data_IF_504527125988
#
_entry.id   IF_504527125988
#
_cell.length_a   1.000
_cell.length_b   1.000
_cell.length_c   1.000
_cell.angle_alpha   90.00
_cell.angle_beta   90.00
_cell.angle_gamma   90.00
#
_symmetry.space_group_name_H-M   'P 1'
#
loop_
_entity.id
_entity.type
_entity.pdbx_description
1 polymer ?
#
# COMPACT_ATOMS: atom_id res chain seq x y z
N UNK A 1 39.12 33.99 23.29
CA UNK A 1 38.34 33.04 22.69
C UNK A 1 37.12 33.12 22.46
N UNK A 2 36.12 33.30 22.20
CA UNK A 2 34.60 33.65 21.81
C UNK A 2 33.94 33.39 20.92
N UNK A 3 33.52 32.39 20.66
CA UNK A 3 32.78 31.60 19.38
C UNK A 3 31.42 31.51 20.00
N UNK A 4 30.18 32.43 20.67
CA UNK A 4 28.84 32.47 20.99
C UNK A 4 28.10 31.93 19.42
N UNK A 5 27.79 30.82 19.76
CA UNK A 5 27.07 30.29 18.40
C UNK A 5 25.47 30.17 18.57
N UNK A 6 24.41 30.95 18.68
CA UNK A 6 23.28 31.27 18.93
C UNK A 6 22.64 30.83 17.37
N UNK A 7 21.59 29.72 17.14
CA UNK A 7 21.30 29.39 16.09
C UNK A 7 19.32 29.85 16.46
N UNK A 8 18.80 30.70 15.91
CA UNK A 8 17.81 30.84 15.80
C UNK A 8 16.80 29.58 15.58
N UNK A 9 15.91 29.81 16.33
CA UNK A 9 14.66 28.94 16.29
C UNK A 9 13.87 29.28 15.28
N UNK A 10 13.65 29.08 14.02
CA UNK A 10 12.15 28.72 13.39
C UNK A 10 12.49 28.09 12.27
N UNK A 11 11.67 27.27 12.53
CA UNK A 11 11.25 25.64 11.73
C UNK A 11 10.04 24.83 12.38
N UNK A 12 9.14 25.39 12.12
CA UNK A 12 7.72 25.02 12.86
C UNK A 12 6.35 25.30 12.20
N UNK A 13 7.39 24.94 11.07
CA UNK A 13 5.46 25.37 9.22
C UNK A 13 5.44 23.84 8.85
N UNK A 14 6.44 23.26 9.12
CA UNK A 14 6.31 21.91 8.02
C UNK A 14 6.05 20.53 8.38
N UNK A 15 5.63 20.54 9.64
CA UNK A 15 5.39 19.28 10.41
C UNK A 15 3.99 18.43 10.22
N UNK A 16 3.33 19.31 9.17
CA UNK A 16 1.91 18.58 8.56
C UNK A 16 2.25 17.91 7.13
N UNK A 17 2.80 18.69 6.30
CA UNK A 17 3.39 18.12 5.14
C UNK A 17 3.80 16.92 5.16
N UNK A 18 5.21 16.95 5.82
CA UNK A 18 5.86 15.67 6.41
C UNK A 18 5.27 14.41 6.92
N UNK A 19 3.86 14.62 7.32
CA UNK A 19 2.99 13.79 8.36
C UNK A 19 2.07 13.18 7.25
N UNK A 20 1.31 14.04 6.25
CA UNK A 20 0.78 13.28 5.04
C UNK A 20 1.25 12.14 4.07
N UNK A 21 2.58 12.81 3.68
CA UNK A 21 3.29 12.11 3.07
C UNK A 21 3.85 10.81 3.50
N UNK A 22 3.98 10.59 5.16
CA UNK A 22 4.36 9.35 5.69
C UNK A 22 3.29 8.79 5.48
N UNK A 23 1.75 8.98 5.95
CA UNK A 23 0.58 8.45 5.50
C UNK A 23 0.48 7.67 4.40
N UNK A 24 0.39 8.46 3.37
CA UNK A 24 0.45 7.94 2.08
C UNK A 24 1.00 6.54 1.77
N UNK A 25 2.77 6.84 2.19
CA UNK A 25 3.62 5.53 2.02
C UNK A 25 2.97 4.49 2.77
N UNK A 26 3.03 4.93 4.28
CA UNK A 26 2.00 3.41 5.12
C UNK A 26 1.15 2.72 4.24
N UNK A 27 -0.11 4.09 3.75
CA UNK A 27 -1.04 3.32 3.29
C UNK A 27 -0.61 2.87 1.82
N UNK A 28 0.31 3.10 0.92
CA UNK A 28 1.05 2.00 0.03
C UNK A 28 1.44 1.00 0.03
N UNK A 29 2.33 0.84 1.39
CA UNK A 29 2.64 -0.38 1.45
C UNK A 29 2.22 -0.91 2.17
N UNK A 30 0.62 -0.89 2.59
CA UNK A 30 -0.49 -2.02 2.90
C UNK A 30 -0.78 -2.10 1.84
N UNK A 31 -1.14 -1.47 0.73
CA UNK A 31 -1.76 -2.30 -0.42
C UNK A 31 -0.80 -3.12 -0.84
N UNK A 32 0.42 -2.95 -1.48
CA UNK A 32 1.54 -3.32 -1.80
C UNK A 32 1.34 -4.80 -1.28
N UNK A 33 1.59 -5.13 -0.18
CA UNK A 33 1.54 -6.32 0.88
C UNK A 33 0.58 -7.29 0.58
N UNK A 34 -0.52 -7.16 0.33
CA UNK A 34 -1.72 -7.23 0.27
C UNK A 34 -1.75 -7.81 -1.10
N UNK A 35 -1.85 -6.98 -1.82
CA UNK A 35 -1.72 -7.08 -3.27
C UNK A 35 -0.63 -8.53 -3.61
N UNK A 36 0.66 -8.62 -3.07
CA UNK A 36 1.12 -9.54 -3.33
C UNK A 36 1.18 -10.70 -2.78
N UNK A 37 0.13 -10.56 -1.47
CA UNK A 37 -0.07 -11.76 -0.61
C UNK A 37 -1.34 -12.93 -1.54
N UNK A 38 -2.27 -11.86 -2.14
CA UNK A 38 -2.93 -11.94 -3.09
C UNK A 38 -2.52 -12.93 -4.23
N UNK A 39 -1.82 -12.34 -5.06
CA UNK A 39 -0.80 -12.70 -6.21
C UNK A 39 -0.27 -13.82 -5.95
N UNK A 40 0.33 -13.94 -4.46
CA UNK A 40 0.78 -15.47 -4.31
C UNK A 40 -0.27 -16.46 -4.13
N UNK A 41 -0.92 -16.76 -3.82
CA UNK A 41 -2.43 -17.51 -3.22
C UNK A 41 -3.17 -17.46 -4.57
N UNK A 42 -3.78 -16.52 -5.41
CA UNK A 42 -4.62 -16.68 -6.27
C UNK A 42 -4.40 -16.26 -7.27
N UNK A 43 -3.21 -16.24 -7.57
CA UNK A 43 -2.67 -16.23 -9.18
C UNK A 43 -3.43 -17.20 -9.90
N UNK A 44 -4.15 -16.76 -11.18
CA UNK A 44 -4.55 -17.42 -11.87
C UNK A 44 -6.06 -17.69 -11.37
N UNK A 45 -6.84 -17.67 -10.77
CA UNK A 45 -8.03 -17.43 -10.37
C UNK A 45 -9.11 -16.02 -10.99
N UNK A 46 -10.38 -16.26 -11.13
CA UNK A 46 -11.42 -15.45 -11.57
C UNK A 46 -11.04 -13.93 -11.33
N UNK A 47 -10.66 -12.91 -11.76
CA UNK A 47 -10.72 -11.35 -11.38
C UNK A 47 -11.79 -11.15 -10.26
N UNK A 48 -12.88 -11.39 -10.45
CA UNK A 48 -14.38 -11.29 -9.74
C UNK A 48 -13.63 -11.45 -8.12
N UNK A 49 -13.39 -12.93 -7.86
CA UNK A 49 -12.54 -13.87 -6.82
C UNK A 49 -11.60 -12.93 -6.05
N UNK A 50 -10.77 -12.60 -7.12
CA UNK A 50 -9.81 -11.70 -6.53
C UNK A 50 -9.64 -10.07 -5.94
N UNK A 51 -10.56 -9.52 -6.68
CA UNK A 51 -12.02 -8.20 -6.60
C UNK A 51 -12.41 -8.42 -5.08
N UNK A 52 -12.63 -9.61 -4.56
CA UNK A 52 -13.76 -9.31 -3.51
C UNK A 52 -12.46 -10.08 -2.35
N UNK A 53 -11.50 -10.85 -2.53
CA UNK A 53 -10.69 -10.95 -1.63
C UNK A 53 -9.74 -9.66 -1.68
N UNK A 54 -8.62 -8.80 -2.03
CA UNK A 54 -8.54 -7.80 -2.49
C UNK A 54 -9.14 -6.78 -1.26
N UNK A 55 -11.09 -6.67 -1.72
CA UNK A 55 -11.56 -5.83 -0.67
C UNK A 55 -11.50 -5.80 0.66
N UNK A 56 -11.54 -7.06 0.69
CA UNK A 56 -12.24 -7.49 2.12
C UNK A 56 -10.70 -7.46 2.67
N UNK A 57 -9.39 -8.07 2.30
CA UNK A 57 -7.89 -7.62 3.19
C UNK A 57 -7.63 -6.11 3.25
N UNK A 58 -8.15 -5.34 2.20
CA UNK A 58 -7.33 -3.90 2.35
C UNK A 58 -8.37 -3.35 3.33
N UNK A 59 -9.42 -3.36 3.43
CA UNK A 59 -10.56 -2.86 4.23
C UNK A 59 -10.26 -3.29 5.99
N UNK A 60 -9.54 -4.57 6.21
CA UNK A 60 -9.13 -5.15 7.20
C UNK A 60 -7.89 -4.14 7.95
N UNK A 61 -6.89 -3.89 7.26
CA UNK A 61 -6.09 -3.46 7.09
C UNK A 61 -6.22 -1.91 7.14
N UNK A 62 -7.64 -1.47 7.39
CA UNK A 62 -8.01 0.18 7.01
C UNK A 62 -7.18 1.09 6.12
N UNK A 63 -7.59 0.32 4.81
CA UNK A 63 -7.79 0.87 3.60
C UNK A 63 -8.97 0.50 2.67
N UNK A 64 -9.62 1.31 2.44
CA UNK A 64 -10.50 1.86 1.85
C UNK A 64 -9.97 1.77 0.00
N UNK A 65 -9.96 0.96 -0.95
CA UNK A 65 -9.48 0.78 -1.84
C UNK A 65 -10.22 1.68 -3.56
N UNK A 66 -9.69 2.63 -3.80
CA UNK A 66 -10.38 2.89 -5.26
C UNK A 66 -11.40 1.80 -5.96
N UNK A 67 -12.27 1.65 -6.99
CA UNK A 67 -12.59 0.13 -7.32
C UNK A 67 -12.34 0.02 -8.90
N UNK A 68 -11.44 0.87 -9.22
CA UNK A 68 -11.20 1.10 -10.44
C UNK A 68 -9.87 0.16 -10.42
N UNK A 69 -8.71 1.02 -9.18
CA UNK A 69 -7.50 0.15 -9.08
C UNK A 69 -7.98 -1.11 -8.29
N UNK A 70 -8.75 -1.59 -7.54
CA UNK A 70 -9.05 -2.94 -7.11
C UNK A 70 -9.21 -3.85 -8.68
N UNK A 71 -10.01 -3.34 -9.33
CA UNK A 71 -10.14 -4.05 -10.75
C UNK A 71 -9.00 -3.92 -11.44
N UNK A 72 -8.28 -3.16 -11.33
CA UNK A 72 -6.83 -3.57 -12.33
C UNK A 72 -5.93 -4.43 -11.61
N UNK A 73 -5.86 -4.01 -10.33
CA UNK A 73 -5.01 -5.02 -9.34
C UNK A 73 -5.68 -6.64 -9.70
N UNK A 74 -6.85 -6.96 -9.50
CA UNK A 74 -7.41 -8.08 -9.70
C UNK A 74 -7.15 -8.60 -11.05
N UNK A 75 -7.08 -7.95 -12.26
CA UNK A 75 -7.25 -8.39 -13.65
C UNK A 75 -5.85 -8.94 -13.85
N UNK A 76 -4.69 -8.35 -13.17
CA UNK A 76 -3.40 -7.98 -13.29
C UNK A 76 -2.57 -9.75 -12.27
N UNK A 77 -3.60 -9.87 -11.31
CA UNK A 77 -3.42 -11.14 -10.48
C UNK A 77 -3.96 -12.24 -11.30
N UNK A 78 -5.15 -12.18 -12.16
CA UNK A 78 -5.92 -13.36 -12.41
C UNK A 78 -5.40 -13.45 -13.83
N UNK A 79 -4.38 -12.61 -14.65
CA UNK A 79 -3.41 -13.01 -15.79
C UNK A 79 -1.94 -13.43 -15.06
N UNK A 80 -1.72 -13.77 -13.83
CA UNK A 80 -0.61 -14.32 -13.70
C UNK A 80 -0.67 -16.12 -13.60
N UNK A 81 0.32 -16.54 -13.91
CA UNK A 81 0.26 -18.43 -14.47
C UNK A 81 0.49 -18.29 -13.06
N UNK A 82 -1.26 -19.74 -12.52
CA UNK A 82 -1.52 -20.14 -11.21
C UNK A 82 0.11 -20.65 -10.94
N UNK A 83 0.38 -19.84 -9.65
CA UNK A 83 1.59 -20.42 -9.06
C UNK A 83 1.65 -21.94 -8.37
N UNK A 84 2.89 -22.50 -8.93
CA UNK A 84 2.94 -23.87 -8.03
C UNK A 84 2.95 -23.77 -7.11
N UNK A 85 2.04 -25.02 -6.64
CA UNK A 85 2.39 -25.39 -5.02
C UNK A 85 3.67 -25.56 -4.52
N UNK A 86 4.09 -24.63 -3.79
CA UNK A 86 5.47 -25.02 -2.76
C UNK A 86 5.37 -26.52 -2.53
N UNK A 87 5.83 -27.58 -2.84
CA UNK A 87 5.62 -28.97 -2.55
C UNK A 87 6.42 -29.02 -1.16
#
# INVERSE_FOLDING_TARGET
MSSHFTINGLSSLDSSESSATRLGWQIAQRVQYIVNQVARQKAGAPADEIALELHGRLRRMGVVPNMRELNAYADHIAALPPGSKPT
#
